data_IF_559889380801
#
_entry.id   IF_559889380801
#
_cell.length_a   1.000
_cell.length_b   1.000
_cell.length_c   1.000
_cell.angle_alpha   90.00
_cell.angle_beta   90.00
_cell.angle_gamma   90.00
#
_symmetry.space_group_name_H-M   'P 1'
#
loop_
_entity.id
_entity.type
_entity.pdbx_description
1 polymer ?
#
# COMPACT_ATOMS: atom_id res chain seq x y z
N UNK A 1 16.37 -5.31 -15.81
CA UNK A 1 15.04 -5.51 -15.38
C UNK A 1 13.88 -4.78 -15.89
N UNK A 2 12.27 -5.29 -16.01
CA UNK A 2 11.68 -4.37 -16.68
C UNK A 2 10.90 -4.04 -15.14
N UNK A 3 10.84 -2.80 -15.25
CA UNK A 3 10.70 -2.00 -14.34
C UNK A 3 8.50 -2.02 -14.54
N UNK A 4 8.08 -2.87 -13.41
CA UNK A 4 6.10 -2.78 -13.74
C UNK A 4 5.98 -1.33 -12.75
N UNK A 5 5.70 0.20 -13.22
CA UNK A 5 4.97 0.69 -12.30
C UNK A 5 3.78 0.73 -11.67
N UNK A 6 3.14 0.76 -10.83
CA UNK A 6 1.68 0.86 -10.46
C UNK A 6 2.04 2.09 -9.57
N UNK A 7 0.48 3.21 -10.19
CA UNK A 7 0.11 4.39 -9.77
C UNK A 7 -1.35 4.08 -9.76
N UNK A 8 -1.26 5.07 -8.31
CA UNK A 8 -2.80 5.13 -7.39
C UNK A 8 -3.07 6.68 -7.60
N UNK A 9 -4.04 7.17 -8.06
CA UNK A 9 -4.40 8.67 -8.13
C UNK A 9 -4.19 9.19 -6.67
N UNK A 10 -3.84 10.36 -6.71
CA UNK A 10 -4.27 11.50 -5.76
C UNK A 10 -5.98 11.56 -5.41
N UNK A 11 -6.71 11.51 -4.32
CA UNK A 11 -8.15 11.59 -4.29
C UNK A 11 -8.41 13.04 -3.86
N UNK A 12 -9.25 13.15 -4.65
CA UNK A 12 -9.90 14.38 -4.41
C UNK A 12 -11.44 15.36 -4.36
N UNK A 13 -11.82 14.11 -3.65
CA UNK A 13 -13.38 14.38 -2.95
C UNK A 13 -12.89 14.34 -1.40
N UNK A 14 -11.65 14.28 -0.90
CA UNK A 14 -11.61 14.10 0.54
C UNK A 14 -10.28 15.43 1.26
N UNK A 15 -10.89 15.78 2.53
CA UNK A 15 -9.91 16.24 2.89
C UNK A 15 -9.20 15.42 4.29
N UNK A 16 -8.21 14.57 4.01
CA UNK A 16 -7.67 13.82 5.09
C UNK A 16 -6.55 14.79 5.64
N UNK A 17 -6.87 14.29 7.32
CA UNK A 17 -5.40 14.80 7.94
C UNK A 17 -4.65 13.86 8.37
N UNK A 18 -3.68 14.22 9.03
CA UNK A 18 -2.53 12.90 9.08
C UNK A 18 -2.93 11.86 10.01
N UNK A 19 -4.08 12.14 11.04
CA UNK A 19 -4.44 11.74 12.34
C UNK A 19 -6.16 10.90 11.43
N UNK A 20 -6.88 11.13 10.74
CA UNK A 20 -7.88 10.53 9.62
C UNK A 20 -7.19 9.65 8.80
N UNK A 21 -5.77 9.64 8.54
CA UNK A 21 -5.16 9.16 7.34
C UNK A 21 -4.75 7.81 8.18
N UNK A 22 -3.93 7.93 9.07
CA UNK A 22 -3.33 7.27 10.61
C UNK A 22 -4.10 6.07 10.93
N UNK A 23 -5.80 6.63 10.97
CA UNK A 23 -6.99 5.86 11.84
C UNK A 23 -7.37 5.17 10.43
N UNK A 24 -7.38 5.27 9.15
CA UNK A 24 -8.36 4.78 8.11
C UNK A 24 -6.64 3.89 7.92
N UNK A 25 -5.74 3.88 7.79
CA UNK A 25 -4.61 3.15 7.95
C UNK A 25 -4.52 1.54 8.57
N UNK A 26 -5.11 2.10 9.64
CA UNK A 26 -5.23 1.08 10.74
C UNK A 26 -6.57 0.23 10.13
N UNK A 27 -7.60 0.70 9.58
CA UNK A 27 -8.71 -0.23 9.52
C UNK A 27 -8.37 -0.94 8.11
N UNK A 28 -7.68 -0.62 7.11
CA UNK A 28 -8.10 -0.92 6.10
C UNK A 28 -6.58 -2.28 6.19
N UNK A 29 -5.56 -2.29 6.97
CA UNK A 29 -4.74 -3.13 7.42
C UNK A 29 -5.57 -4.12 8.17
N UNK A 30 -5.89 -3.96 9.25
CA UNK A 30 -7.40 -5.18 9.71
C UNK A 30 -8.31 -5.56 8.65
N UNK A 31 -8.80 -5.30 7.69
CA UNK A 31 -9.62 -5.68 6.24
C UNK A 31 -8.93 -6.64 5.82
N UNK A 32 -7.39 -6.28 5.73
CA UNK A 32 -6.39 -7.23 4.90
C UNK A 32 -6.27 -8.23 5.44
N UNK A 33 -6.03 -7.87 6.68
CA UNK A 33 -5.64 -9.03 7.80
C UNK A 33 -6.96 -9.80 7.92
N UNK A 34 -7.73 -9.70 7.76
CA UNK A 34 -9.43 -10.54 7.76
C UNK A 34 -8.96 -11.49 6.90
N UNK A 35 -9.08 -10.68 5.99
CA UNK A 35 -9.33 -11.51 4.38
C UNK A 35 -8.04 -12.64 4.78
N UNK A 36 -6.94 -12.76 4.60
CA UNK A 36 -5.61 -12.92 4.76
C UNK A 36 -5.96 -14.22 5.81
N UNK A 37 -6.84 -14.17 6.84
CA UNK A 37 -7.34 -14.78 8.32
C UNK A 37 -8.08 -15.64 7.41
N UNK A 38 -9.23 -15.16 7.00
CA UNK A 38 -10.25 -16.31 5.79
C UNK A 38 -9.31 -17.26 5.06
N UNK A 39 -8.59 -16.77 3.98
CA UNK A 39 -7.44 -17.77 3.25
C UNK A 39 -6.63 -18.90 4.00
N UNK A 40 -6.27 -18.24 4.57
CA UNK A 40 -5.65 -19.33 5.99
C UNK A 40 -6.31 -20.39 6.67
N UNK A 41 -7.58 -20.59 6.92
CA UNK A 41 -8.35 -21.21 7.59
C UNK A 41 -7.77 -21.26 9.26
N UNK A 42 -7.63 -19.96 9.20
CA UNK A 42 -7.21 -19.44 10.52
C UNK A 42 -8.36 -19.30 11.47
N UNK A 43 -9.94 -18.83 10.92
CA UNK A 43 -11.42 -18.77 11.69
C UNK A 43 -11.71 -19.79 12.03
N UNK A 44 -11.41 -21.06 12.03
CA UNK A 44 -12.00 -22.40 12.39
C UNK A 44 -13.15 -22.85 11.77
N UNK A 45 -13.79 -21.24 10.95
CA UNK A 45 -14.98 -21.76 10.23
C UNK A 45 -14.31 -22.73 9.21
N UNK A 46 -15.46 -23.49 8.74
CA UNK A 46 -15.50 -23.74 7.09
C UNK A 46 -15.78 -22.99 5.82
N UNK A 47 -14.79 -21.96 5.54
CA UNK A 47 -15.01 -21.00 4.75
C UNK A 47 -14.70 -21.49 3.17
N UNK A 48 -16.09 -22.00 2.76
CA UNK A 48 -16.46 -22.15 1.42
C UNK A 48 -16.14 -20.66 -0.14
N UNK A 49 -14.95 -20.40 0.52
CA UNK A 49 -14.63 -19.28 -1.18
C UNK A 49 -13.19 -19.88 -1.57
N UNK A 50 -13.79 -19.94 -3.03
CA UNK A 50 -12.81 -20.66 -3.70
C UNK A 50 -11.53 -19.72 -3.99
N UNK A 51 -10.40 -20.28 -4.23
CA UNK A 51 -9.28 -19.90 -4.01
C UNK A 51 -8.61 -18.35 -4.62
N UNK A 52 -9.18 -18.32 -5.96
CA UNK A 52 -9.38 -16.90 -6.65
C UNK A 52 -10.36 -15.83 -6.09
N UNK A 53 -11.48 -16.05 -5.74
CA UNK A 53 -11.80 -15.39 -4.91
C UNK A 53 -11.53 -14.79 -3.60
N UNK A 54 -10.53 -15.21 -2.89
CA UNK A 54 -10.07 -15.03 -1.90
C UNK A 54 -8.87 -13.91 -2.19
N UNK A 55 -7.95 -14.41 -3.14
CA UNK A 55 -6.92 -13.60 -3.76
C UNK A 55 -6.84 -12.44 -4.24
N UNK A 56 -8.57 -12.29 -5.16
CA UNK A 56 -8.41 -10.89 -5.46
C UNK A 56 -9.20 -10.12 -4.49
N UNK A 57 -9.94 -10.75 -3.12
CA UNK A 57 -10.14 -9.69 -2.37
C UNK A 57 -8.83 -9.32 -1.64
N UNK A 58 -8.19 -10.50 -1.17
CA UNK A 58 -6.57 -9.91 -1.21
C UNK A 58 -5.80 -8.46 -1.90
N UNK A 59 -6.20 -8.79 -3.27
CA UNK A 59 -5.45 -7.57 -3.96
C UNK A 59 -6.28 -6.42 -3.57
N UNK A 60 -7.71 -6.24 -3.48
CA UNK A 60 -8.72 -5.03 -3.26
C UNK A 60 -8.03 -4.42 -1.75
N UNK A 61 -7.91 -5.27 -1.12
CA UNK A 61 -7.79 -4.82 0.56
C UNK A 61 -6.13 -4.28 0.59
N UNK A 62 -5.55 -5.06 0.24
CA UNK A 62 -3.92 -4.58 -0.18
C UNK A 62 -3.91 -3.11 -1.12
N UNK A 63 -4.92 -3.00 -2.29
CA UNK A 63 -4.88 -1.32 -2.87
C UNK A 63 -5.24 -0.43 -1.61
N UNK A 64 -5.84 -1.04 -0.92
CA UNK A 64 -7.03 0.30 -0.31
C UNK A 64 -5.64 0.45 0.55
N UNK A 65 -5.07 -0.40 1.70
CA UNK A 65 -4.01 -0.17 2.21
C UNK A 65 -2.95 1.09 1.93
N UNK A 66 -2.43 0.90 0.61
CA UNK A 66 -1.47 1.01 -0.17
C UNK A 66 -2.01 2.53 -0.98
N UNK A 67 -3.49 2.91 -1.01
CA UNK A 67 -3.73 4.22 -1.51
C UNK A 67 -4.35 4.53 -0.55
N UNK A 68 -4.44 4.27 0.97
CA UNK A 68 -4.48 5.54 2.00
C UNK A 68 -2.86 5.64 2.44
N UNK A 69 -1.88 4.94 2.43
CA UNK A 69 -0.68 5.29 2.66
C UNK A 69 -0.36 6.52 1.52
N UNK A 70 -0.39 6.14 0.47
CA UNK A 70 -0.13 7.76 -0.90
C UNK A 70 -1.28 8.52 -0.09
N UNK A 71 -2.09 8.64 -0.18
CA UNK A 71 -3.18 9.73 0.60
C UNK A 71 -2.21 10.97 1.53
N UNK A 72 -1.98 9.62 2.41
CA UNK A 72 -1.35 10.47 3.63
C UNK A 72 -0.05 11.23 3.41
N UNK A 73 0.70 10.43 2.66
CA UNK A 73 2.30 10.86 1.43
C UNK A 73 1.85 12.59 1.01
N UNK A 74 0.81 12.48 0.25
CA UNK A 74 0.17 13.93 -0.02
C UNK A 74 -0.48 14.68 0.97
N UNK A 75 -0.77 14.07 1.93
CA UNK A 75 -0.70 15.07 3.44
C UNK A 75 0.31 15.87 3.95
N UNK A 76 1.16 14.73 3.66
CA UNK A 76 2.68 15.19 4.88
C UNK A 76 3.17 16.79 3.13
N UNK A 77 3.10 16.63 2.53
CA UNK A 77 3.81 17.35 1.36
C UNK A 77 2.78 18.55 0.86
N UNK A 78 1.44 18.66 1.01
CA UNK A 78 0.81 19.94 1.23
C UNK A 78 0.66 20.79 2.62
N UNK A 79 0.60 20.12 3.40
CA UNK A 79 0.32 20.53 4.73
C UNK A 79 1.35 20.90 5.09
N UNK A 80 2.61 19.66 5.55
CA UNK A 80 3.84 19.99 6.45
C UNK A 80 5.14 20.25 5.31
N UNK A 81 4.81 20.25 4.13
CA UNK A 81 5.96 20.57 3.20
C UNK A 81 6.92 19.56 3.41
N UNK A 82 6.63 18.39 3.07
CA UNK A 82 7.65 16.94 3.34
C UNK A 82 7.85 17.17 1.52
N UNK A 83 9.00 16.66 0.71
CA UNK A 83 9.36 16.59 -0.30
C UNK A 83 9.30 15.18 -0.36
N UNK A 84 8.04 14.48 -1.08
CA UNK A 84 7.79 13.36 -1.17
C UNK A 84 9.45 12.56 -2.36
N UNK A 85 9.45 13.47 -3.15
CA UNK A 85 10.31 13.01 -4.62
C UNK A 85 11.45 12.80 -3.79
N UNK A 86 12.37 13.54 -2.86
CA UNK A 86 13.22 12.95 -2.48
C UNK A 86 13.41 12.36 -1.15
N UNK A 87 12.19 11.89 -0.06
CA UNK A 87 11.91 10.93 0.25
C UNK A 87 11.95 9.29 -0.57
N UNK A 88 11.11 9.78 -1.60
CA UNK A 88 11.46 8.27 -2.36
C UNK A 88 12.71 8.16 -3.32
N UNK A 89 13.55 9.12 -3.37
CA UNK A 89 14.61 8.64 -4.02
C UNK A 89 15.77 7.89 -2.83
N UNK A 90 15.38 8.41 -1.65
CA UNK A 90 16.30 8.07 -0.56
C UNK A 90 15.73 6.73 0.38
N UNK A 91 14.31 6.09 -0.11
CA UNK A 91 13.78 5.51 -0.03
C UNK A 91 14.10 3.99 -1.09
N UNK A 92 14.37 4.22 -2.54
CA UNK A 92 15.35 3.50 -3.25
C UNK A 92 16.28 3.22 -3.13
N UNK A 93 17.35 4.39 -2.76
CA UNK A 93 18.25 3.99 -2.68
C UNK A 93 19.00 3.52 -1.31
N UNK A 94 18.08 3.15 -0.53
CA UNK A 94 18.49 2.52 0.69
C UNK A 94 17.88 0.88 -0.02
N UNK A 95 16.90 0.93 -0.53
CA UNK A 95 16.78 -0.74 -0.69
C UNK A 95 17.50 -1.29 -1.97
N UNK A 96 17.74 -0.44 -2.75
CA UNK A 96 19.45 -0.68 -3.38
C UNK A 96 20.98 -1.12 -2.62
N UNK A 97 21.15 -0.60 -1.93
CA UNK A 97 22.33 -0.87 -0.51
C UNK A 97 21.79 -1.89 -0.06
N UNK A 98 20.21 -2.42 0.15
CA UNK A 98 19.85 -3.92 0.97
C UNK A 98 19.89 -4.74 0.04
N UNK A 99 20.34 -4.95 -1.33
CA UNK A 99 19.96 -5.50 -2.68
C UNK A 99 18.55 -6.13 -2.36
N UNK A 100 17.79 -5.41 -2.43
CA UNK A 100 16.66 -5.27 -2.67
C UNK A 100 15.82 -5.16 -3.88
N UNK A 101 16.55 -4.10 -4.42
CA UNK A 101 16.57 -3.58 -5.90
C UNK A 101 17.89 -3.40 -6.44
N UNK A 102 17.83 -3.46 -7.79
CA UNK A 102 18.80 -3.49 -8.93
C UNK A 102 18.28 -2.58 -9.93
N UNK A 103 18.55 -1.07 -9.84
CA UNK A 103 18.32 -0.82 -11.00
C UNK A 103 19.56 -0.78 -12.28
N UNK A 104 18.73 -1.62 -13.00
CA UNK A 104 19.91 -2.59 -14.75
C UNK A 104 19.72 -1.00 -15.30
N UNK A 105 20.12 -0.13 -15.67
CA UNK A 105 20.01 0.78 -16.76
C UNK A 105 20.26 0.23 -17.72
N UNK A 106 19.31 -0.43 -18.82
CA UNK A 106 19.93 -0.24 -20.12
C UNK A 106 19.71 1.15 -20.92
N UNK A 107 21.70 1.19 -21.12
CA UNK A 107 21.87 2.06 -22.00
C UNK A 107 21.48 2.26 -23.20
#
# INVERSE_FOLDING_TARGET
>A
MQVKTLSLPKLNKLNPTLESTTLKLMEETGELAQVIGKFRGLSGENIIMDDETVLNEIAKELLDVAQTAITMMFVMEEQYGVNIELALKEHCEKLERKGYLSLSSNS
#
